data_IF_147255589191
#
_entry.id   IF_147255589191
#
_cell.length_a   1.000
_cell.length_b   1.000
_cell.length_c   1.000
_cell.angle_alpha   90.00
_cell.angle_beta   90.00
_cell.angle_gamma   90.00
#
_symmetry.space_group_name_H-M   'P 1'
#
loop_
_entity.id
_entity.type
_entity.pdbx_description
1 polymer ?
#
# COMPACT_ATOMS: atom_id res chain seq x y z
N UNK A 1 20.89 14.32 59.86
CA UNK A 1 20.26 13.01 58.87
C UNK A 1 18.53 13.40 58.80
N UNK A 2 18.48 13.47 57.51
CA UNK A 2 17.19 13.59 56.99
C UNK A 2 16.63 12.43 56.63
N UNK A 3 15.57 11.05 56.58
CA UNK A 3 15.48 10.73 56.01
C UNK A 3 14.22 10.74 55.51
N UNK A 4 14.67 10.06 54.08
CA UNK A 4 13.83 10.99 53.12
C UNK A 4 12.32 9.62 52.72
N UNK A 5 11.64 9.66 52.99
CA UNK A 5 10.37 8.79 52.43
C UNK A 5 9.48 8.93 51.11
N UNK A 6 9.19 8.58 50.07
CA UNK A 6 8.64 8.45 49.33
C UNK A 6 7.86 9.56 48.16
N UNK A 7 8.18 9.48 47.40
CA UNK A 7 7.10 8.86 46.00
C UNK A 7 7.46 8.95 44.81
N UNK A 8 7.13 7.59 44.55
CA UNK A 8 6.69 6.74 43.20
C UNK A 8 5.67 6.89 42.12
N UNK A 9 5.65 8.07 41.80
CA UNK A 9 5.17 8.80 40.72
C UNK A 9 5.23 9.76 39.52
N UNK A 10 5.66 9.39 38.13
CA UNK A 10 5.22 10.05 37.26
C UNK A 10 5.91 10.02 35.95
N UNK A 11 6.26 8.25 36.19
CA UNK A 11 6.21 7.72 34.43
C UNK A 11 4.76 7.47 33.66
N UNK A 12 4.25 8.64 33.08
CA UNK A 12 3.29 9.36 32.79
C UNK A 12 3.59 8.28 31.35
N UNK A 13 2.86 7.13 31.73
CA UNK A 13 2.49 6.10 30.13
C UNK A 13 2.16 6.53 29.42
N UNK A 14 2.61 7.05 28.26
CA UNK A 14 1.39 7.73 27.02
C UNK A 14 1.58 5.88 26.42
N UNK A 15 0.70 5.32 26.85
CA UNK A 15 -0.73 4.63 26.11
C UNK A 15 -0.83 5.48 24.90
N UNK A 16 -0.30 5.69 23.95
CA UNK A 16 -0.91 6.10 22.77
C UNK A 16 -2.52 5.10 22.66
N UNK A 17 -3.22 4.98 22.92
CA UNK A 17 -4.95 4.48 22.57
C UNK A 17 -4.48 4.56 20.65
N UNK A 18 -3.80 3.18 19.86
CA UNK A 18 -4.22 2.77 18.71
C UNK A 18 -5.75 2.58 18.70
N UNK A 19 -6.08 3.56 18.13
CA UNK A 19 -7.49 3.07 17.63
C UNK A 19 -7.18 2.20 16.27
N UNK A 20 -7.89 0.74 16.37
CA UNK A 20 -8.26 0.14 15.24
C UNK A 20 -7.14 -0.66 14.33
N UNK A 21 -7.36 -1.81 14.26
CA UNK A 21 -6.95 -2.85 13.48
C UNK A 21 -6.45 -3.51 14.02
N UNK A 22 -7.03 -5.40 13.64
CA UNK A 22 -6.18 -6.04 14.17
C UNK A 22 -4.47 -6.38 14.11
N UNK A 23 -3.72 -6.93 14.93
CA UNK A 23 -2.62 -7.09 15.20
C UNK A 23 -1.88 -8.67 14.36
N UNK A 24 -2.02 -8.22 13.37
CA UNK A 24 -1.80 -9.83 12.33
C UNK A 24 -0.43 -10.14 12.57
N UNK A 25 -0.37 -10.47 13.67
CA UNK A 25 0.82 -11.63 13.57
C UNK A 25 2.20 -10.86 13.52
N UNK A 26 2.39 -9.24 13.31
CA UNK A 26 3.34 -8.50 13.01
C UNK A 26 4.93 -9.06 14.30
N UNK A 27 6.04 -9.95 14.05
CA UNK A 27 6.81 -9.63 14.82
C UNK A 27 7.62 -8.07 15.49
N UNK A 28 7.78 -8.24 16.40
CA UNK A 28 8.39 -6.80 17.34
C UNK A 28 9.43 -5.90 16.23
N UNK A 29 10.56 -7.24 15.80
CA UNK A 29 11.83 -6.21 14.86
C UNK A 29 11.23 -5.78 13.41
N UNK A 30 9.84 -6.18 13.02
CA UNK A 30 9.20 -5.80 11.81
C UNK A 30 8.77 -4.21 12.46
N UNK A 31 8.10 -4.48 13.19
CA UNK A 31 7.50 -3.19 13.57
C UNK A 31 8.49 -2.35 13.97
N UNK A 32 9.46 -2.35 14.73
CA UNK A 32 10.25 -1.39 14.61
C UNK A 32 10.88 -0.53 13.60
N UNK A 33 11.12 -1.66 12.24
CA UNK A 33 11.97 -1.37 10.96
C UNK A 33 10.10 -0.26 10.93
N UNK A 34 9.58 -0.45 10.40
CA UNK A 34 8.47 0.16 9.84
C UNK A 34 7.83 1.41 10.48
N UNK A 35 8.00 1.58 11.78
CA UNK A 35 8.56 2.58 12.67
C UNK A 35 9.47 3.83 12.04
N UNK A 36 10.83 3.05 12.01
CA UNK A 36 11.70 4.08 11.61
C UNK A 36 11.76 4.26 9.97
N UNK A 37 10.89 3.28 9.28
CA UNK A 37 10.45 4.01 7.98
C UNK A 37 9.47 4.85 7.54
N UNK A 38 8.31 4.83 8.83
CA UNK A 38 7.84 6.34 8.56
C UNK A 38 8.20 7.52 9.06
N UNK A 39 8.79 6.90 9.90
CA UNK A 39 9.05 8.65 10.41
C UNK A 39 10.61 8.94 9.06
N UNK A 40 11.42 8.11 8.28
CA UNK A 40 12.21 8.36 7.09
C UNK A 40 11.42 9.10 6.35
N UNK A 41 10.10 8.51 5.64
CA UNK A 41 9.23 9.09 4.54
C UNK A 41 8.78 10.49 5.51
N UNK A 42 8.12 10.07 6.29
CA UNK A 42 7.83 11.56 6.74
C UNK A 42 8.72 12.91 6.89
N UNK A 43 10.00 12.35 7.15
CA UNK A 43 11.19 13.60 7.07
C UNK A 43 11.03 14.02 5.56
N UNK A 44 11.44 12.58 4.48
CA UNK A 44 11.32 12.95 3.32
C UNK A 44 10.57 14.02 2.27
N UNK A 45 9.21 13.52 3.12
CA UNK A 45 7.99 14.78 2.39
C UNK A 45 8.13 15.99 2.94
N UNK A 46 8.72 16.39 4.05
CA UNK A 46 8.77 17.53 4.86
C UNK A 46 9.57 18.44 3.94
N UNK A 47 11.03 17.48 3.42
CA UNK A 47 11.62 18.11 2.57
C UNK A 47 11.51 18.49 1.06
N UNK A 48 10.56 17.65 0.71
CA UNK A 48 10.15 17.22 -0.79
C UNK A 48 8.76 17.01 -0.80
N UNK A 49 8.23 17.84 -0.84
CA UNK A 49 6.54 17.56 -1.09
C UNK A 49 6.04 17.51 -2.43
N UNK A 50 7.13 17.99 -3.18
CA UNK A 50 6.39 17.78 -4.91
C UNK A 50 7.11 16.10 -5.32
N UNK A 51 7.75 15.70 -4.67
CA UNK A 51 8.31 14.32 -4.62
C UNK A 51 7.27 13.05 -4.43
N UNK A 52 6.87 12.35 -4.94
CA UNK A 52 5.94 11.45 -5.17
C UNK A 52 6.17 10.03 -4.07
N UNK A 53 7.31 10.00 -4.65
CA UNK A 53 8.16 8.19 -3.84
C UNK A 53 7.72 8.53 -2.84
N UNK A 54 8.57 9.22 -2.06
CA UNK A 54 8.07 9.54 -0.30
C UNK A 54 6.39 9.05 0.20
N UNK A 55 5.63 9.47 -0.44
CA UNK A 55 4.12 9.36 -0.56
C UNK A 55 3.80 7.85 -0.40
N UNK A 56 4.14 7.63 -1.72
CA UNK A 56 3.94 5.59 -1.90
C UNK A 56 4.57 5.13 -0.95
N UNK A 57 6.06 5.32 -0.49
CA UNK A 57 6.52 4.40 0.54
C UNK A 57 5.94 4.66 1.73
N UNK A 58 5.31 5.32 1.95
CA UNK A 58 4.89 5.56 3.27
C UNK A 58 3.44 5.07 3.52
N UNK A 59 2.88 4.97 2.42
CA UNK A 59 1.75 4.41 2.18
C UNK A 59 2.02 3.05 2.29
N UNK A 60 2.65 2.48 1.87
CA UNK A 60 2.94 0.57 1.22
C UNK A 60 3.23 0.51 2.76
N UNK A 61 4.15 1.30 4.11
CA UNK A 61 4.54 0.69 5.00
C UNK A 61 3.17 0.87 5.83
N UNK A 62 2.40 2.03 5.92
CA UNK A 62 1.03 1.76 6.71
C UNK A 62 0.24 0.93 6.62
N UNK A 63 -0.07 0.38 5.06
CA UNK A 63 -0.38 -0.75 4.42
C UNK A 63 -0.14 -2.06 5.52
N UNK A 64 1.40 -2.22 5.29
CA UNK A 64 2.21 -3.25 5.95
C UNK A 64 1.66 -3.34 7.42
N UNK A 65 1.58 -2.08 8.00
CA UNK A 65 0.82 -2.10 9.25
C UNK A 65 -0.64 -2.33 9.97
N UNK A 66 -1.58 -2.83 8.90
CA UNK A 66 -2.81 -2.70 8.64
C UNK A 66 -3.80 -1.09 8.75
N UNK A 67 -2.67 -0.07 9.11
CA UNK A 67 -3.29 0.94 8.64
C UNK A 67 -3.98 1.94 7.34
N UNK A 68 -4.59 0.98 6.72
CA UNK A 68 -5.20 1.15 5.39
C UNK A 68 -6.36 2.48 5.04
N UNK A 69 -6.57 2.93 6.09
CA UNK A 69 -7.23 4.70 5.91
C UNK A 69 -5.94 5.87 6.01
N UNK A 70 -4.79 5.29 6.39
CA UNK A 70 -4.08 6.30 6.64
C UNK A 70 -2.48 6.05 5.30
N UNK A 71 -2.70 4.77 4.74
CA UNK A 71 -2.19 4.61 3.49
C UNK A 71 -2.68 4.83 2.52
N UNK A 72 -4.22 4.82 2.42
CA UNK A 72 -5.05 5.90 1.08
C UNK A 72 -4.44 7.08 1.47
N UNK A 73 -4.63 7.87 2.26
CA UNK A 73 -4.45 9.33 2.32
C UNK A 73 -3.23 9.48 1.34
N UNK A 74 -2.50 8.66 1.73
CA UNK A 74 -0.68 9.02 1.30
C UNK A 74 -0.63 8.51 -0.50
N UNK A 75 -1.18 7.33 -0.49
CA UNK A 75 -1.26 7.09 -1.86
C UNK A 75 -1.94 8.63 -3.26
N UNK A 76 -3.01 8.99 -2.05
CA UNK A 76 -4.24 10.06 -2.90
C UNK A 76 -3.14 11.37 -3.27
N UNK A 77 -2.52 11.49 -1.90
CA UNK A 77 -1.48 12.55 -2.16
C UNK A 77 -0.13 12.54 -3.32
N UNK A 78 0.36 11.23 -3.22
CA UNK A 78 0.67 10.93 -4.32
C UNK A 78 0.48 11.38 -5.58
N UNK A 79 -1.28 11.04 -5.93
CA UNK A 79 -1.43 10.87 -7.06
C UNK A 79 -1.84 12.55 -7.81
N UNK A 80 -1.77 13.69 -6.56
CA UNK A 80 -2.07 14.65 -6.60
C UNK A 80 -0.71 15.37 -7.49
N UNK A 81 0.48 14.87 -7.32
CA UNK A 81 1.56 15.28 -8.08
C UNK A 81 1.94 14.96 -9.36
N UNK A 82 1.61 13.22 -8.92
CA UNK A 82 0.89 12.45 -10.60
C UNK A 82 -0.33 11.72 -10.61
N UNK A 83 -0.59 12.34 -11.20
CA UNK A 83 -2.48 11.42 -11.66
C UNK A 83 -2.58 10.37 -12.10
N UNK A 84 -1.10 10.11 -12.98
CA UNK A 84 -1.01 8.59 -13.77
C UNK A 84 -0.23 7.90 -13.57
N UNK A 85 0.79 7.89 -11.90
CA UNK A 85 1.21 6.99 -11.18
C UNK A 85 0.72 5.47 -11.14
N UNK A 86 0.57 4.40 -11.92
CA UNK A 86 0.06 2.72 -11.92
C UNK A 86 0.19 2.50 -10.60
N UNK A 87 1.22 2.45 -10.10
CA UNK A 87 1.61 2.15 -9.09
C UNK A 87 0.55 2.59 -7.30
N UNK A 88 0.46 3.62 -6.82
CA UNK A 88 0.01 4.31 -5.93
C UNK A 88 -1.53 3.91 -7.09
N UNK A 89 -1.89 3.82 -8.01
CA UNK A 89 -3.59 3.22 -7.70
C UNK A 89 -3.86 2.18 -8.07
N UNK A 90 -3.04 1.11 -8.16
CA UNK A 90 -3.03 -0.32 -8.01
C UNK A 90 -2.84 -0.01 -6.13
N UNK A 91 -2.32 0.09 -5.33
CA UNK A 91 -1.86 0.22 -3.75
C UNK A 91 -3.53 0.82 -3.37
N UNK A 92 -3.74 1.56 -4.01
CA UNK A 92 -5.26 2.43 -3.44
C UNK A 92 -6.13 1.23 -3.32
N UNK A 93 -6.14 0.72 -4.84
CA UNK A 93 -6.96 -0.73 -4.88
C UNK A 93 -7.10 -2.09 -3.77
N UNK A 94 -5.70 -2.05 -3.71
CA UNK A 94 -5.12 -3.43 -2.67
C UNK A 94 -5.95 -2.99 -1.46
N UNK A 95 -5.37 -1.76 -0.87
CA UNK A 95 -6.18 -0.93 0.65
C UNK A 95 -7.32 -1.11 0.38
N UNK A 96 -8.70 -0.65 -0.48
CA UNK A 96 -9.81 -0.61 -0.23
C UNK A 96 -10.14 -2.18 -0.76
N UNK A 97 -9.53 -3.05 -1.07
CA UNK A 97 -9.77 -4.71 -1.15
C UNK A 97 -9.69 -5.17 0.55
N UNK A 98 -8.79 -4.43 0.77
CA UNK A 98 -8.54 -4.77 2.44
C UNK A 98 -9.68 -4.28 3.39
N UNK A 99 -9.74 -3.22 2.78
CA UNK A 99 -11.53 -2.91 3.58
C UNK A 99 -12.73 -3.36 3.41
N UNK A 100 -12.45 -4.43 2.63
CA UNK A 100 -14.17 -4.67 1.96
C UNK A 100 -14.66 -3.49 1.12
N UNK A 101 -14.16 -2.77 0.70
CA UNK A 101 -14.73 -2.20 -0.47
C UNK A 101 -14.12 -2.70 -1.71
N UNK A 102 -14.48 -3.74 -2.17
CA UNK A 102 -14.50 -4.05 -3.62
C UNK A 102 -14.59 -3.94 -4.73
N UNK A 103 -15.62 -2.74 -4.68
CA UNK A 103 -16.41 -1.68 -5.67
C UNK A 103 -15.33 -1.22 -6.39
N UNK A 104 -14.92 -0.32 -5.30
CA UNK A 104 -13.76 1.24 -5.35
C UNK A 104 -12.58 0.49 -5.50
N UNK A 105 -12.16 -1.02 -5.14
CA UNK A 105 -10.96 -1.40 -5.35
C UNK A 105 -11.28 -2.04 -7.14
N UNK A 106 -12.61 -2.51 -7.89
CA UNK A 106 -12.41 -2.91 -9.08
C UNK A 106 -12.40 -1.41 -10.12
N UNK A 107 -13.09 -0.30 -9.72
CA UNK A 107 -12.73 0.81 -10.63
C UNK A 107 -11.40 1.30 -10.50
N UNK A 108 -10.29 1.24 -9.24
CA UNK A 108 -8.97 1.98 -9.12
C UNK A 108 -7.99 0.56 -10.35
N UNK A 109 -8.71 -0.65 -10.06
CA UNK A 109 -7.92 -1.91 -11.01
C UNK A 109 -8.19 -1.81 -12.36
N UNK A 110 -9.21 -1.04 -12.91
CA UNK A 110 -10.10 -0.80 -13.96
C UNK A 110 -9.13 0.57 -14.94
N UNK A 111 -9.29 1.46 -13.57
CA UNK A 111 -7.98 2.80 -14.08
C UNK A 111 -6.55 2.65 -14.17
N UNK A 112 -5.79 1.37 -13.32
CA UNK A 112 -4.84 1.14 -13.39
C UNK A 112 -4.86 0.71 -14.85
N UNK A 113 -5.58 -0.64 -15.74
CA UNK A 113 -5.40 -1.49 -16.47
C UNK A 113 -5.58 -0.55 -17.45
N UNK A 114 -6.49 0.48 -17.70
CA UNK A 114 -6.58 1.84 -18.63
C UNK A 114 -5.07 2.47 -19.01
N UNK A 115 -4.55 2.96 -17.46
CA UNK A 115 -3.03 3.42 -18.10
C UNK A 115 -1.71 2.32 -18.72
N UNK A 116 -2.33 1.02 -18.41
CA UNK A 116 -0.99 0.10 -18.78
C UNK A 116 -1.62 -1.61 -18.84
N UNK A 117 -2.33 -1.45 -20.22
CA UNK A 117 -2.87 -2.23 -20.33
C UNK A 117 -2.61 -3.94 -20.06
N UNK A 118 -1.59 -3.73 -20.07
CA UNK A 118 -0.77 -4.77 -19.97
C UNK A 118 0.17 -5.33 -18.45
N UNK A 119 -0.49 -4.77 -17.89
CA UNK A 119 0.02 -4.98 -16.14
C UNK A 119 -0.95 -5.99 -15.83
N UNK A 120 0.00 -6.97 -15.60
CA UNK A 120 -0.51 -8.19 -14.81
C UNK A 120 -1.12 -8.52 -13.45
N UNK A 121 -0.21 -7.57 -12.84
CA UNK A 121 -1.15 -7.35 -11.44
C UNK A 121 -2.17 -6.60 -10.65
N UNK A 122 -2.26 -6.00 -12.15
CA UNK A 122 -3.71 -5.22 -12.07
C UNK A 122 -4.81 -6.03 -12.45
N UNK A 123 -4.58 -7.20 -13.59
CA UNK A 123 -4.96 -8.36 -13.76
C UNK A 123 -5.59 -8.93 -12.71
N UNK A 124 -4.82 -9.40 -12.38
CA UNK A 124 -5.16 -10.42 -11.64
C UNK A 124 -5.75 -9.35 -10.15
N UNK A 125 -5.17 -9.06 -9.81
CA UNK A 125 -5.77 -8.04 -8.51
C UNK A 125 -7.69 -7.42 -8.62
N UNK A 126 -7.99 -7.10 -9.98
CA UNK A 126 -9.56 -7.16 -10.44
C UNK A 126 -9.80 -8.40 -10.51
N UNK A 127 -9.31 -9.39 -11.07
CA UNK A 127 -9.88 -11.06 -10.92
C UNK A 127 -10.42 -10.76 -8.92
N UNK A 128 -9.10 -10.76 -8.48
CA UNK A 128 -9.64 -11.16 -6.81
C UNK A 128 -10.76 -10.34 -6.12
N UNK A 129 -10.59 -8.86 -7.15
CA UNK A 129 -11.99 -7.99 -6.54
C UNK A 129 -13.15 -8.98 -6.64
N UNK A 130 -13.32 -8.99 -8.25
CA UNK A 130 -14.25 -9.09 -8.74
C UNK A 130 -15.03 -10.79 -8.18
N UNK A 131 -14.08 -11.30 -7.69
CA UNK A 131 -14.30 -12.88 -7.01
C UNK A 131 -14.83 -12.34 -5.87
N UNK A 132 -14.57 -11.60 -4.55
CA UNK A 132 -15.43 -11.02 -3.74
C UNK A 132 -16.54 -10.97 -3.98
N UNK A 133 -16.68 -9.78 -4.74
CA UNK A 133 -18.01 -9.54 -5.02
C UNK A 133 -19.04 -10.72 -6.12
N UNK A 134 -18.63 -11.97 -6.39
CA UNK A 134 -19.37 -12.90 -6.68
C UNK A 134 -19.03 -13.41 -8.25
N UNK A 135 -18.95 -12.13 -9.10
CA UNK A 135 -18.48 -12.38 -9.93
C UNK A 135 -17.38 -12.96 -10.83
N UNK A 136 -17.60 -14.56 -10.85
CA UNK A 136 -17.20 -15.37 -11.04
C UNK A 136 -16.13 -15.00 -12.64
N UNK A 137 -17.33 -15.13 -13.54
CA UNK A 137 -17.33 -15.02 -14.84
C UNK A 137 -16.14 -13.63 -15.09
N UNK A 138 -16.60 -12.91 -14.50
CA UNK A 138 -15.57 -11.72 -15.22
C UNK A 138 -14.35 -11.75 -14.24
N UNK A 139 -14.23 -12.07 -13.04
CA UNK A 139 -13.27 -12.91 -12.70
C UNK A 139 -12.37 -13.46 -13.07
N UNK A 140 -12.35 -14.74 -13.48
CA UNK A 140 -11.60 -15.58 -14.53
C UNK A 140 -11.43 -14.66 -15.94
N UNK A 141 -11.94 -14.32 -16.40
CA UNK A 141 -11.58 -13.35 -17.40
C UNK A 141 -10.39 -12.49 -17.49
N UNK A 142 -10.37 -12.26 -16.11
CA UNK A 142 -9.28 -10.89 -15.71
C UNK A 142 -8.11 -11.77 -15.13
N UNK A 143 -8.47 -12.56 -14.50
CA UNK A 143 -7.21 -14.07 -14.05
C UNK A 143 -6.38 -14.65 -16.12
N UNK A 144 -7.53 -14.73 -17.02
CA UNK A 144 -6.85 -14.65 -18.25
C UNK A 144 -5.84 -14.05 -18.80
N UNK A 145 -6.19 -12.88 -18.48
CA UNK A 145 -5.66 -11.38 -18.92
C UNK A 145 -4.21 -11.11 -17.98
N UNK A 146 -4.26 -11.57 -17.03
CA UNK A 146 -3.52 -11.58 -16.58
C UNK A 146 -2.09 -12.51 -17.22
N UNK A 147 -2.37 -14.10 -17.11
CA UNK A 147 -1.04 -14.60 -17.66
C UNK A 147 -0.97 -14.78 -19.02
N UNK A 148 -1.61 -13.57 -20.01
CA UNK A 148 -1.52 -13.39 -21.28
C UNK A 148 -0.23 -12.45 -20.99
N UNK A 149 -0.63 -11.86 -19.91
CA UNK A 149 0.31 -10.61 -19.45
C UNK A 149 1.92 -10.57 -19.16
N UNK A 150 1.69 -11.61 -18.10
CA UNK A 150 3.30 -12.38 -17.64
C UNK A 150 4.12 -12.29 -19.33
N UNK A 151 4.03 -13.26 -19.67
CA UNK A 151 4.70 -13.79 -20.81
C UNK A 151 5.23 -12.54 -21.81
N UNK A 152 4.43 -11.41 -22.34
CA UNK A 152 4.51 -10.60 -23.01
C UNK A 152 5.53 -9.55 -21.91
N UNK A 153 5.73 -9.08 -20.65
CA UNK A 153 6.16 -8.24 -19.80
C UNK A 153 7.88 -8.92 -19.90
N UNK A 154 7.45 -10.48 -19.32
CA UNK A 154 8.93 -11.15 -19.88
C UNK A 154 9.75 -11.33 -21.03
N UNK A 155 9.03 -10.70 -22.45
CA UNK A 155 9.66 -10.56 -23.76
C UNK A 155 10.50 -9.40 -23.86
N UNK A 156 9.30 -8.76 -23.17
CA UNK A 156 9.56 -6.68 -23.64
C UNK A 156 11.03 -6.90 -22.70
N UNK A 157 11.43 -7.47 -21.48
CA UNK A 157 12.21 -6.84 -20.90
C UNK A 157 13.64 -7.23 -21.13
N UNK A 158 13.43 -9.05 -22.13
CA UNK A 158 14.55 -9.77 -22.81
C UNK A 158 14.99 -8.84 -23.86
N UNK A 159 14.39 -7.98 -24.85
CA UNK A 159 14.58 -7.17 -25.50
C UNK A 159 15.37 -5.81 -25.44
N UNK A 160 15.21 -5.33 -23.99
CA UNK A 160 15.84 -4.34 -23.45
C UNK A 160 17.50 -4.64 -22.89
N UNK A 161 17.93 -5.66 -22.90
CA UNK A 161 18.98 -6.05 -22.50
C UNK A 161 20.30 -7.04 -23.36
N UNK A 162 19.98 -6.20 -24.29
CA UNK A 162 20.79 -6.57 -25.20
C UNK A 162 21.22 -5.03 -25.74
N UNK A 163 22.45 -4.13 -25.28
CA UNK A 163 23.20 -3.64 -26.16
C UNK A 163 24.13 -4.11 -27.31
N UNK A 164 24.11 -3.71 -28.50
CA UNK A 164 25.24 -3.70 -29.39
C UNK A 164 26.45 -3.53 -28.90
#
# INVERSE_FOLDING_TARGET
RQTIQMDSRSTQNHRSKTSGGPNVGINPLDLRQYDLARAGYETAIALAPDYILPYVNLGVTLSLMGHFSEALAHYRNGLKIDPNDIKSIIYIGNALQFKGDYKAAVESYRNAIALAPDCAEAHNNLGNALENQGNLQAAVTSYTQALVCEPKAARSNMFLKEPD
#
